data_IF_568096368215
#
_entry.id   IF_568096368215
#
_cell.length_a   1.000
_cell.length_b   1.000
_cell.length_c   1.000
_cell.angle_alpha   90.00
_cell.angle_beta   90.00
_cell.angle_gamma   90.00
#
_symmetry.space_group_name_H-M   'P 1'
#
loop_
_entity.id
_entity.type
_entity.pdbx_description
1 polymer ?
#
# COMPACT_ATOMS: atom_id res chain seq x y z
N UNK A 1 -41.86 4.53 52.55
CA UNK A 1 -42.04 5.68 53.02
C UNK A 1 -41.49 6.20 54.64
N UNK A 2 -41.26 8.04 54.83
CA UNK A 2 -41.89 8.52 53.72
C UNK A 2 -40.23 9.41 53.37
N UNK A 3 -40.39 10.11 52.78
CA UNK A 3 -41.17 11.40 51.58
C UNK A 3 -39.86 12.52 51.54
N UNK A 4 -39.42 12.62 50.08
CA UNK A 4 -39.09 13.78 49.68
C UNK A 4 -40.42 14.80 49.76
N UNK A 5 -40.15 16.25 48.86
CA UNK A 5 -39.27 17.10 48.60
C UNK A 5 -39.72 18.57 48.86
N UNK A 6 -38.51 19.82 49.23
CA UNK A 6 -39.19 20.83 48.18
C UNK A 6 -37.51 22.20 48.33
N UNK A 7 -36.98 22.27 47.20
CA UNK A 7 -37.88 23.04 45.99
C UNK A 7 -38.18 24.67 46.17
N UNK A 8 -37.27 25.48 46.06
CA UNK A 8 -37.62 27.07 45.36
C UNK A 8 -37.00 27.89 46.50
N UNK A 9 -36.41 28.66 46.48
CA UNK A 9 -36.02 30.01 45.70
C UNK A 9 -36.54 31.33 46.42
N UNK A 10 -36.13 32.24 46.73
CA UNK A 10 -36.00 33.51 46.61
C UNK A 10 -35.99 34.88 47.75
N UNK A 11 -35.06 35.59 47.51
CA UNK A 11 -34.64 36.44 47.97
C UNK A 11 -34.01 37.67 49.31
N UNK A 12 -32.36 37.37 49.50
CA UNK A 12 -32.51 39.08 49.15
C UNK A 12 -31.04 39.41 49.14
N UNK A 13 -30.64 40.51 48.16
CA UNK A 13 -29.53 41.15 47.95
C UNK A 13 -29.08 41.99 48.62
N UNK A 14 -27.46 42.69 48.91
CA UNK A 14 -26.89 43.70 49.16
C UNK A 14 -25.58 43.36 48.72
N UNK A 15 -24.42 44.21 48.30
CA UNK A 15 -24.48 45.50 47.64
C UNK A 15 -23.08 45.32 47.00
N UNK A 16 -22.85 45.59 45.90
CA UNK A 16 -21.31 45.78 45.50
C UNK A 16 -20.55 46.97 45.83
N UNK A 17 -19.07 46.18 46.26
CA UNK A 17 -17.83 47.11 46.37
C UNK A 17 -16.93 46.57 46.00
N UNK A 18 -16.09 46.81 44.64
CA UNK A 18 -14.99 46.37 43.85
C UNK A 18 -13.66 46.41 44.91
N UNK A 19 -13.14 45.49 44.38
CA UNK A 19 -11.53 45.63 44.69
C UNK A 19 -10.89 44.36 43.74
N UNK A 20 -10.25 45.12 42.97
CA UNK A 20 -9.27 44.09 42.11
C UNK A 20 -8.26 43.70 42.05
N UNK A 21 -8.18 42.86 42.51
CA UNK A 21 -6.57 41.87 42.82
C UNK A 21 -5.70 41.79 41.60
N UNK A 22 -4.53 42.53 41.98
CA UNK A 22 -3.37 42.29 40.97
C UNK A 22 -3.30 40.71 40.32
N UNK A 23 -3.15 40.36 39.10
CA UNK A 23 -1.76 39.62 38.57
C UNK A 23 -1.81 38.36 38.35
N UNK A 24 -2.88 37.82 37.64
CA UNK A 24 -3.28 36.44 37.03
C UNK A 24 -2.03 36.05 35.88
N UNK A 25 -1.10 35.70 35.81
CA UNK A 25 -0.31 35.55 34.69
C UNK A 25 -0.69 35.19 33.59
N UNK A 26 -1.25 35.10 32.87
CA UNK A 26 -1.89 34.44 31.40
C UNK A 26 -0.42 33.44 31.11
N UNK A 27 -1.48 32.36 30.79
CA UNK A 27 -0.58 31.20 30.23
C UNK A 27 -0.16 31.54 29.03
N UNK A 28 1.40 31.36 28.52
CA UNK A 28 2.12 32.01 27.84
C UNK A 28 1.33 31.07 26.48
N UNK A 29 0.54 29.84 26.26
CA UNK A 29 0.21 29.70 25.21
C UNK A 29 -1.49 30.73 24.81
N UNK A 30 -1.97 30.98 25.76
CA UNK A 30 -2.95 32.18 25.66
C UNK A 30 -2.64 33.59 25.50
N UNK A 31 -1.36 33.84 25.76
CA UNK A 31 -0.91 34.96 25.38
C UNK A 31 -0.91 35.11 23.59
N UNK A 32 -0.17 33.96 22.99
CA UNK A 32 -0.12 33.53 21.34
C UNK A 32 -1.06 33.33 21.11
N UNK A 33 -2.25 33.02 21.70
CA UNK A 33 -3.58 32.87 20.81
C UNK A 33 -4.57 34.27 20.84
N UNK A 34 -4.22 35.19 21.86
CA UNK A 34 -4.83 36.14 21.87
C UNK A 34 -4.02 37.52 21.10
N UNK A 35 -2.83 37.20 20.61
CA UNK A 35 -1.99 38.01 20.04
C UNK A 35 -2.06 37.22 18.44
N UNK A 36 -2.68 36.33 18.31
CA UNK A 36 -3.11 35.50 17.06
C UNK A 36 -4.21 35.93 16.84
N UNK A 37 -5.32 36.09 17.34
CA UNK A 37 -6.70 36.66 17.44
C UNK A 37 -6.74 38.02 17.67
N UNK A 38 -5.77 39.43 17.88
CA UNK A 38 -5.18 40.58 17.98
C UNK A 38 -5.07 40.81 16.40
N UNK A 39 -4.19 39.88 15.86
CA UNK A 39 -3.93 40.28 14.68
C UNK A 39 -4.78 40.02 13.62
N UNK A 40 -5.74 39.23 13.86
CA UNK A 40 -6.43 38.98 13.08
C UNK A 40 -7.67 39.74 12.60
N UNK A 41 -7.89 40.86 13.60
CA UNK A 41 -8.86 41.88 13.48
C UNK A 41 -7.97 43.13 12.55
N UNK A 42 -6.51 42.91 12.59
CA UNK A 42 -6.07 44.37 12.35
C UNK A 42 -5.05 43.87 10.67
N UNK A 43 -6.21 42.92 10.46
CA UNK A 43 -5.45 42.76 8.68
C UNK A 43 -3.94 42.51 8.41
N UNK A 44 -3.24 42.12 9.16
CA UNK A 44 -1.07 42.01 8.92
C UNK A 44 -1.14 41.15 9.16
N UNK A 45 -0.94 39.77 8.18
CA UNK A 45 -0.38 38.15 8.44
C UNK A 45 0.80 38.35 8.91
N UNK A 46 1.13 37.99 9.81
CA UNK A 46 3.14 37.67 9.89
C UNK A 46 3.37 36.16 9.17
N UNK A 47 3.55 36.56 8.15
CA UNK A 47 3.86 35.45 7.24
C UNK A 47 5.90 35.84 7.66
N UNK A 48 5.63 33.58 8.42
CA UNK A 48 7.14 33.64 8.96
C UNK A 48 8.13 33.40 7.32
N UNK A 49 8.28 34.50 6.90
CA UNK A 49 8.95 34.45 5.64
C UNK A 49 10.25 34.42 6.04
N UNK A 50 11.52 32.81 5.84
CA UNK A 50 12.75 33.12 5.96
C UNK A 50 13.41 32.32 7.53
N UNK A 51 14.35 31.49 7.39
CA UNK A 51 15.41 30.57 7.85
C UNK A 51 15.39 31.39 8.93
N UNK A 52 16.30 32.49 9.34
CA UNK A 52 16.28 33.72 9.75
C UNK A 52 15.08 33.62 10.96
N UNK A 53 13.91 33.63 10.97
CA UNK A 53 12.93 33.91 11.52
C UNK A 53 12.41 32.24 12.47
N UNK A 54 12.81 31.35 11.62
CA UNK A 54 12.79 30.10 11.96
C UNK A 54 13.25 29.49 13.69
N UNK A 55 14.71 30.20 12.83
CA UNK A 55 15.82 30.01 14.67
C UNK A 55 15.21 31.06 15.88
N UNK A 56 14.80 32.48 15.31
CA UNK A 56 14.24 33.15 16.58
C UNK A 56 12.96 32.86 16.67
N UNK A 57 12.27 31.62 16.36
CA UNK A 57 10.86 31.46 16.21
C UNK A 57 11.20 29.79 17.12
N UNK A 58 12.67 29.57 17.61
CA UNK A 58 12.88 28.08 18.14
C UNK A 58 12.13 27.13 17.48
N UNK A 59 12.41 27.45 16.65
CA UNK A 59 12.00 25.81 15.59
C UNK A 59 12.91 25.11 15.33
N UNK A 60 14.83 25.29 16.01
CA UNK A 60 15.59 24.27 15.80
C UNK A 60 15.06 23.06 17.76
N UNK A 61 14.20 23.77 18.30
CA UNK A 61 13.95 22.76 19.29
C UNK A 61 12.41 21.98 18.79
N UNK A 62 13.38 20.10 18.85
CA UNK A 62 12.34 19.20 18.39
C UNK A 62 10.44 19.48 18.24
N UNK A 63 10.68 19.92 19.89
CA UNK A 63 9.16 19.93 20.60
C UNK A 63 8.06 21.04 20.02
N UNK A 64 8.75 22.40 19.56
CA UNK A 64 8.31 23.40 19.15
C UNK A 64 8.49 23.19 17.24
N UNK A 65 9.20 22.45 16.70
CA UNK A 65 9.01 22.03 14.82
C UNK A 65 8.06 21.01 15.14
N UNK A 66 7.78 19.91 16.11
CA UNK A 66 6.83 19.17 15.76
C UNK A 66 5.82 19.92 16.45
N UNK A 67 5.45 20.80 16.92
CA UNK A 67 4.16 21.65 17.48
C UNK A 67 3.56 22.60 15.87
N UNK A 68 5.01 23.09 15.63
CA UNK A 68 4.55 23.75 13.90
C UNK A 68 4.22 22.75 12.99
N UNK A 69 4.54 21.91 12.47
CA UNK A 69 4.71 20.75 11.73
C UNK A 69 2.81 20.41 11.91
N UNK A 70 2.11 20.24 12.99
CA UNK A 70 1.16 19.62 13.68
C UNK A 70 0.45 20.95 12.78
N UNK A 71 0.24 22.30 13.62
CA UNK A 71 -0.38 23.44 13.31
C UNK A 71 -0.70 23.84 11.50
N UNK A 72 0.46 23.38 11.12
CA UNK A 72 0.17 23.67 9.44
C UNK A 72 -0.42 22.81 8.59
N UNK A 73 0.01 21.56 9.19
CA UNK A 73 -0.46 20.81 8.70
C UNK A 73 -1.98 20.10 8.97
N UNK A 74 -2.74 21.01 10.13
CA UNK A 74 -4.21 20.89 9.77
C UNK A 74 -4.91 21.71 9.44
N UNK A 75 -3.94 22.61 9.04
CA UNK A 75 -4.35 24.00 8.49
C UNK A 75 -4.44 23.70 6.57
N UNK A 76 -3.55 23.21 6.36
CA UNK A 76 -2.94 23.09 4.68
C UNK A 76 -2.28 21.76 4.30
N UNK A 77 -2.84 20.75 5.23
CA UNK A 77 -2.02 19.19 4.84
C UNK A 77 -3.24 18.76 4.15
N UNK A 78 -3.05 17.64 3.61
CA UNK A 78 -4.28 16.71 3.33
C UNK A 78 -3.54 15.30 2.84
N UNK A 79 -3.60 13.83 3.20
CA UNK A 79 -3.18 12.69 3.39
C UNK A 79 -4.38 11.96 2.54
N UNK A 80 -3.68 11.62 1.00
CA UNK A 80 -4.74 10.33 0.21
C UNK A 80 -4.35 9.19 1.32
N UNK A 81 -5.73 8.05 1.27
CA UNK A 81 -5.69 7.11 1.46
C UNK A 81 -4.54 6.21 0.81
N UNK A 82 -4.31 5.10 2.35
CA UNK A 82 -3.43 4.58 1.64
C UNK A 82 -3.57 3.19 0.38
N UNK A 83 -4.57 3.15 0.64
CA UNK A 83 -5.72 2.18 -0.62
C UNK A 83 -5.16 2.94 -2.22
N UNK A 84 -5.22 3.81 -2.60
CA UNK A 84 -5.34 4.57 -3.72
C UNK A 84 -4.06 4.69 -3.76
N UNK A 85 -3.06 5.14 -2.60
CA UNK A 85 -1.27 5.75 -2.92
C UNK A 85 -0.81 6.42 -1.60
N UNK A 86 0.48 6.60 -1.88
CA UNK A 86 0.78 6.68 -0.39
C UNK A 86 1.53 8.58 -0.94
N UNK A 87 0.62 9.17 -0.74
CA UNK A 87 1.08 10.95 -0.72
C UNK A 87 0.14 11.48 0.65
N UNK A 88 0.85 12.69 0.79
CA UNK A 88 0.70 13.17 1.96
C UNK A 88 1.00 15.02 1.33
N UNK A 89 0.48 15.79 1.26
CA UNK A 89 0.99 17.09 0.54
C UNK A 89 0.85 18.17 1.53
N UNK A 90 1.59 19.41 1.93
CA UNK A 90 1.03 20.57 2.32
C UNK A 90 1.25 21.76 1.79
N UNK A 91 0.29 22.42 1.55
CA UNK A 91 -0.20 23.49 0.45
C UNK A 91 0.38 25.15 0.72
N UNK A 92 1.20 25.46 0.58
CA UNK A 92 1.79 26.83 0.84
C UNK A 92 1.67 27.96 -0.07
N UNK A 93 1.19 28.95 0.07
CA UNK A 93 1.58 30.34 -0.68
C UNK A 93 2.52 30.99 -1.16
N UNK A 94 3.64 30.87 -0.67
CA UNK A 94 4.73 31.28 -0.90
C UNK A 94 5.92 30.24 -1.01
N UNK A 95 7.58 30.47 -1.85
CA UNK A 95 8.58 29.47 -1.95
C UNK A 95 9.14 29.09 -0.63
N UNK A 96 9.30 30.42 0.01
CA UNK A 96 9.78 30.37 1.52
C UNK A 96 9.17 29.90 2.36
N UNK A 97 7.59 29.89 2.78
CA UNK A 97 7.38 28.87 3.24
C UNK A 97 7.39 27.61 3.16
N UNK A 98 7.75 27.14 1.64
CA UNK A 98 7.40 25.57 1.04
C UNK A 98 8.57 25.15 1.33
N UNK A 99 9.89 26.10 1.39
CA UNK A 99 11.27 25.41 1.91
C UNK A 99 11.65 25.77 3.28
N UNK A 100 10.50 26.36 3.97
CA UNK A 100 10.85 26.48 5.68
C UNK A 100 10.40 25.15 5.74
N UNK A 101 8.91 24.43 5.48
CA UNK A 101 8.32 23.54 6.27
C UNK A 101 9.34 22.01 5.64
N UNK A 102 9.63 22.04 4.31
CA UNK A 102 10.57 21.42 3.93
C UNK A 102 12.12 21.09 4.34
N UNK A 103 12.85 21.93 5.20
CA UNK A 103 13.51 22.09 5.95
C UNK A 103 13.59 21.66 7.65
N UNK A 104 12.40 21.97 8.28
CA UNK A 104 11.41 21.61 9.25
C UNK A 104 11.40 19.61 9.39
N UNK A 105 10.98 19.61 7.94
CA UNK A 105 10.46 18.13 7.79
C UNK A 105 11.53 17.19 7.72
N UNK A 106 12.65 17.76 7.31
CA UNK A 106 14.14 17.14 6.96
C UNK A 106 15.04 17.08 8.50
N UNK A 107 14.79 18.05 9.31
CA UNK A 107 15.49 17.82 10.62
C UNK A 107 14.60 16.79 11.19
N UNK A 108 13.19 16.36 11.09
CA UNK A 108 12.77 14.90 12.06
C UNK A 108 13.68 13.94 11.13
N UNK A 109 14.22 13.54 10.07
CA UNK A 109 14.88 12.78 9.58
C UNK A 109 13.82 12.22 8.37
N UNK A 110 12.84 13.17 8.13
CA UNK A 110 12.31 12.52 6.99
C UNK A 110 12.50 13.16 5.93
N UNK A 111 12.31 12.55 4.38
CA UNK A 111 12.35 12.82 2.70
C UNK A 111 10.79 13.70 2.73
N UNK A 112 11.05 14.38 1.95
CA UNK A 112 9.59 15.17 1.56
C UNK A 112 10.33 16.13 -0.24
N UNK A 113 9.40 16.17 -0.74
CA UNK A 113 9.43 16.83 -2.36
C UNK A 113 9.17 18.20 -1.74
N UNK A 114 9.13 19.08 -2.84
CA UNK A 114 8.46 20.50 -3.25
C UNK A 114 8.10 20.64 -4.66
N UNK A 115 7.03 21.22 -4.98
CA UNK A 115 6.65 21.82 -6.24
C UNK A 115 5.71 22.65 -6.33
N UNK A 116 5.88 23.81 -7.56
CA UNK A 116 4.90 24.59 -7.65
C UNK A 116 4.00 24.37 -8.32
N UNK A 117 2.49 24.25 -7.93
CA UNK A 117 1.23 24.04 -8.31
C UNK A 117 0.35 24.94 -8.36
N UNK A 118 0.39 25.64 -9.36
CA UNK A 118 -0.79 26.39 -9.89
C UNK A 118 0.01 27.87 -9.29
N UNK A 119 -0.51 28.44 -8.14
CA UNK A 119 -0.18 29.87 -7.26
C UNK A 119 0.19 29.45 -6.19
N UNK A 120 0.63 27.99 -6.02
CA UNK A 120 1.00 27.75 -4.56
C UNK A 120 1.95 26.64 -4.78
N UNK A 121 2.93 26.45 -3.62
CA UNK A 121 3.96 25.58 -3.53
C UNK A 121 3.65 24.61 -2.33
N UNK A 122 3.62 23.38 -3.04
CA UNK A 122 3.29 21.71 -2.37
C UNK A 122 4.74 21.33 -2.36
N UNK A 123 4.57 20.93 -0.69
CA UNK A 123 5.95 20.02 0.08
C UNK A 123 5.17 18.64 0.20
N UNK A 124 5.59 17.99 -0.36
CA UNK A 124 5.00 16.13 -0.48
C UNK A 124 5.80 15.17 -0.02
N UNK A 125 5.43 14.14 0.84
CA UNK A 125 5.71 12.79 0.87
C UNK A 125 5.16 11.76 0.16
N UNK A 126 5.75 10.72 -0.47
CA UNK A 126 5.02 10.06 -1.10
C UNK A 126 5.56 8.43 -0.74
N UNK A 127 6.68 8.26 0.62
CA UNK A 127 7.13 6.85 0.84
C UNK A 127 6.13 6.51 2.08
N UNK A 128 5.79 5.60 2.23
CA UNK A 128 4.77 5.04 2.97
C UNK A 128 5.22 5.14 4.88
N UNK A 129 6.31 4.75 4.92
CA UNK A 129 6.82 4.95 6.01
C UNK A 129 7.35 6.10 6.75
N UNK A 130 7.68 7.55 5.80
CA UNK A 130 7.84 8.96 5.79
C UNK A 130 6.72 9.37 6.18
N UNK A 131 5.57 8.84 5.42
CA UNK A 131 4.13 9.35 5.88
C UNK A 131 3.65 8.59 7.41
N UNK A 132 3.76 7.51 7.57
CA UNK A 132 3.54 6.97 9.03
C UNK A 132 4.46 7.21 9.89
N UNK A 133 5.79 8.28 9.65
CA UNK A 133 6.38 8.49 10.95
C UNK A 133 5.90 10.09 10.88
N UNK A 134 5.65 10.77 9.71
CA UNK A 134 5.30 12.15 9.77
C UNK A 134 4.09 12.39 10.92
N UNK A 135 2.66 10.93 11.06
CA UNK A 135 1.39 11.00 11.50
C UNK A 135 1.97 11.05 12.76
N UNK A 136 3.03 9.43 12.98
CA UNK A 136 3.50 9.79 14.53
C UNK A 136 4.16 10.76 14.93
N UNK A 137 4.86 11.50 14.67
CA UNK A 137 5.59 13.27 15.17
C UNK A 137 4.12 13.80 15.03
N UNK A 138 3.36 13.89 14.78
CA UNK A 138 1.80 14.77 14.86
C UNK A 138 1.37 14.17 16.00
N UNK A 139 1.68 13.44 16.86
CA UNK A 139 0.99 12.34 17.91
C UNK A 139 -0.43 12.24 17.28
N UNK A 140 -0.35 11.76 16.16
CA UNK A 140 -1.74 10.83 15.30
C UNK A 140 -1.83 9.67 15.65
N UNK A 141 -1.96 8.94 16.85
CA UNK A 141 -1.34 7.92 16.94
C UNK A 141 -3.10 7.09 16.37
N UNK A 142 -4.11 7.00 16.43
CA UNK A 142 -5.46 6.11 15.83
C UNK A 142 -4.84 6.59 14.11
N UNK A 143 -4.68 7.62 13.75
CA UNK A 143 -4.97 7.52 12.45
C UNK A 143 -2.76 7.06 11.99
N UNK A 144 -2.17 6.62 12.53
CA UNK A 144 -1.34 5.61 12.14
C UNK A 144 -1.48 4.08 12.21
N UNK A 145 -2.22 3.72 13.47
CA UNK A 145 -3.08 2.47 13.19
C UNK A 145 -4.06 2.40 12.14
N UNK A 146 -4.67 2.77 11.77
CA UNK A 146 -5.73 3.10 10.68
C UNK A 146 -4.65 2.96 9.35
N UNK A 147 -3.71 3.89 9.51
CA UNK A 147 -3.48 3.82 7.88
C UNK A 147 -2.03 2.74 7.43
N UNK A 148 -1.69 2.23 8.76
CA UNK A 148 -0.87 0.79 9.01
C UNK A 148 -1.57 -0.59 8.49
N UNK A 149 -2.96 -0.20 9.08
CA UNK A 149 -3.88 -1.47 8.95
C UNK A 149 -4.43 -1.75 7.61
N UNK A 150 -4.70 -0.61 6.82
CA UNK A 150 -5.36 -0.52 5.07
C UNK A 150 -3.93 -0.97 4.38
N UNK A 151 -2.79 -0.42 4.94
CA UNK A 151 -1.14 -0.75 4.19
C UNK A 151 -1.26 -2.10 3.95
N UNK A 152 -0.66 -2.71 5.72
CA UNK A 152 -0.93 -4.26 5.63
C UNK A 152 -2.11 -5.48 4.78
N UNK A 153 -3.41 -4.64 5.00
CA UNK A 153 -4.55 -5.19 3.86
C UNK A 153 -4.23 -5.27 2.62
N UNK A 154 -3.45 -4.19 1.99
CA UNK A 154 -3.06 -4.21 0.72
C UNK A 154 -2.32 -5.20 0.44
N UNK A 155 -1.31 -5.16 0.93
CA UNK A 155 0.03 -6.05 0.61
C UNK A 155 -0.40 -7.24 0.77
N UNK A 156 -1.32 -7.69 2.16
CA UNK A 156 -1.64 -8.93 2.11
C UNK A 156 -2.25 -9.68 0.81
N UNK A 157 -3.81 -8.44 0.48
CA UNK A 157 -4.46 -8.76 -0.73
C UNK A 157 -3.78 -8.98 -2.17
N UNK A 158 -2.77 -7.93 -2.08
CA UNK A 158 -1.78 -8.09 -3.62
C UNK A 158 -0.55 -9.30 -3.65
N UNK A 159 -0.70 -9.56 -2.07
CA UNK A 159 0.13 -11.32 -2.27
C UNK A 159 -0.67 -12.24 -2.73
N UNK A 160 -1.62 -12.65 -2.43
CA UNK A 160 -2.92 -13.69 -2.84
C UNK A 160 -2.92 -13.35 -4.29
N UNK A 161 -3.89 -12.38 -4.52
CA UNK A 161 -3.58 -11.88 -6.59
C UNK A 161 -2.79 -12.44 -6.64
N UNK A 162 -1.51 -12.56 -6.41
CA UNK A 162 0.11 -12.65 -7.11
C UNK A 162 0.07 -14.09 -7.57
N UNK A 163 -0.60 -14.84 -5.83
CA UNK A 163 -0.52 -16.56 -6.16
C UNK A 163 -1.37 -16.97 -7.19
N UNK A 164 -2.48 -16.25 -6.45
CA UNK A 164 -3.63 -16.84 -7.60
C UNK A 164 -3.22 -16.42 -8.74
N UNK A 165 -3.16 -15.11 -9.60
CA UNK A 165 -2.53 -15.44 -10.74
C UNK A 165 -1.11 -16.75 -11.66
N UNK A 166 -0.32 -16.62 -10.49
CA UNK A 166 0.53 -17.52 -11.00
C UNK A 166 0.19 -18.90 -10.89
N UNK A 167 -1.36 -19.63 -9.90
CA UNK A 167 -1.54 -20.71 -10.30
C UNK A 167 -2.57 -21.09 -11.23
N UNK A 168 -3.52 -19.86 -11.60
CA UNK A 168 -4.13 -19.59 -12.87
C UNK A 168 -3.09 -19.76 -14.15
N UNK A 169 -2.35 -19.01 -14.17
CA UNK A 169 -0.88 -19.51 -15.42
C UNK A 169 -0.90 -20.57 -15.55
N UNK A 170 -0.10 -21.52 -14.32
CA UNK A 170 0.38 -22.71 -14.40
C UNK A 170 -0.57 -23.98 -14.62
N UNK A 171 -1.63 -23.55 -14.34
CA UNK A 171 -3.01 -24.11 -14.58
C UNK A 171 -3.19 -24.50 -16.01
N UNK A 172 -3.55 -23.05 -16.49
CA UNK A 172 -3.52 -22.74 -18.17
C UNK A 172 -2.54 -23.43 -18.80
N UNK A 173 -1.43 -23.72 -18.85
CA UNK A 173 -0.08 -23.78 -19.51
C UNK A 173 -0.08 -25.13 -19.32
N UNK A 174 -0.21 -26.05 -18.37
CA UNK A 174 -0.47 -27.43 -18.00
C UNK A 174 -1.74 -28.13 -18.66
N UNK A 175 -2.70 -27.70 -19.16
CA UNK A 175 -4.18 -28.00 -19.81
C UNK A 175 -3.57 -27.89 -21.48
N UNK A 176 -2.89 -26.74 -21.62
CA UNK A 176 -2.74 -26.65 -22.81
C UNK A 176 -1.61 -27.64 -23.34
N UNK A 177 -0.70 -27.94 -22.14
CA UNK A 177 0.76 -28.92 -22.60
C UNK A 177 -0.06 -30.38 -22.62
N UNK A 178 -0.92 -30.46 -21.70
CA UNK A 178 -1.80 -32.16 -22.07
C UNK A 178 -2.44 -32.21 -23.39
N UNK A 179 -3.17 -31.26 -23.68
CA UNK A 179 -4.06 -31.28 -25.30
C UNK A 179 -3.03 -31.06 -26.41
N UNK A 180 -2.03 -30.69 -26.36
CA UNK A 180 -1.13 -30.77 -26.78
C UNK A 180 -0.47 -32.02 -26.79
N UNK A 181 0.19 -32.78 -25.88
CA UNK A 181 0.63 -33.87 -26.04
C UNK A 181 -0.62 -35.28 -26.45
N UNK A 182 -2.02 -34.83 -26.24
CA UNK A 182 -3.13 -36.05 -26.99
C UNK A 182 -2.93 -35.77 -28.49
N UNK A 183 -2.96 -34.29 -28.57
CA UNK A 183 -2.90 -34.43 -30.09
C UNK A 183 -1.61 -34.79 -30.39
N UNK A 184 -0.43 -34.96 -30.38
CA UNK A 184 0.46 -35.98 -30.30
C UNK A 184 0.87 -37.27 -30.57
N UNK A 185 -0.40 -37.89 -29.66
CA UNK A 185 -0.51 -39.11 -29.28
C UNK A 185 -1.00 -39.77 -29.97
N UNK A 186 -2.20 -39.27 -30.39
CA UNK A 186 -2.83 -39.80 -31.54
C UNK A 186 -3.17 -39.20 -33.44
N UNK A 187 -2.34 -38.14 -33.19
CA UNK A 187 -1.39 -38.66 -34.29
C UNK A 187 -0.98 -39.70 -34.56
N UNK A 188 0.17 -40.01 -33.63
CA UNK A 188 0.78 -41.04 -33.72
C UNK A 188 0.28 -42.82 -33.52
N UNK A 189 -0.89 -42.48 -33.12
CA UNK A 189 -2.08 -43.98 -33.30
C UNK A 189 -2.19 -44.12 -34.65
N UNK A 190 -2.69 -43.00 -35.28
CA UNK A 190 -3.60 -42.96 -36.65
C UNK A 190 -2.62 -43.79 -37.66
N UNK A 191 -1.40 -42.80 -37.50
CA UNK A 191 -0.19 -43.61 -38.35
C UNK A 191 0.42 -44.45 -38.69
N UNK A 192 1.18 -45.04 -37.24
CA UNK A 192 1.55 -45.90 -37.14
C UNK A 192 0.90 -46.73 -35.96
N UNK A 193 0.18 -46.36 -35.35
CA UNK A 193 -0.55 -47.42 -34.44
C UNK A 193 0.44 -47.29 -32.92
N UNK A 194 0.08 -47.33 -31.34
CA UNK A 194 0.75 -46.87 -30.55
C UNK A 194 1.25 -48.02 -29.89
N UNK A 195 0.68 -49.62 -30.96
CA UNK A 195 1.29 -50.80 -30.28
C UNK A 195 2.78 -50.78 -31.13
N UNK A 196 3.19 -49.96 -32.49
CA UNK A 196 4.43 -49.99 -33.19
C UNK A 196 5.50 -49.29 -32.16
N UNK A 197 5.02 -48.37 -31.19
CA UNK A 197 5.75 -47.75 -30.24
C UNK A 197 6.52 -48.41 -29.08
N UNK A 198 7.86 -48.10 -28.89
CA UNK A 198 8.91 -48.96 -27.58
C UNK A 198 8.08 -48.73 -26.36
N UNK A 199 7.94 -49.77 -25.57
CA UNK A 199 6.71 -50.56 -24.68
C UNK A 199 6.96 -48.86 -23.68
N UNK A 200 8.03 -48.73 -23.06
CA UNK A 200 8.11 -47.36 -22.20
C UNK A 200 6.91 -46.40 -22.83
N UNK A 201 7.29 -46.04 -24.34
CA UNK A 201 6.36 -44.99 -25.09
C UNK A 201 5.10 -45.48 -25.03
N UNK A 202 4.65 -46.23 -25.34
CA UNK A 202 3.36 -46.87 -25.68
C UNK A 202 2.42 -46.50 -23.99
N UNK A 203 3.40 -47.55 -23.21
CA UNK A 203 2.26 -46.97 -21.45
C UNK A 203 2.22 -45.52 -21.18
N UNK A 204 3.56 -45.15 -21.61
CA UNK A 204 2.98 -43.72 -21.28
C UNK A 204 2.14 -42.69 -22.10
N UNK A 205 1.70 -43.31 -23.41
CA UNK A 205 1.07 -42.25 -24.12
C UNK A 205 -0.62 -43.21 -23.76
N UNK A 206 -0.80 -44.23 -23.57
CA UNK A 206 -2.20 -44.67 -22.85
C UNK A 206 -2.46 -43.95 -21.50
N UNK A 207 -1.16 -44.49 -20.97
CA UNK A 207 -1.62 -43.33 -19.45
C UNK A 207 -2.04 -42.23 -19.49
N UNK A 208 -1.10 -41.04 -20.61
CA UNK A 208 -2.00 -40.04 -20.71
C UNK A 208 -3.16 -39.84 -21.41
N UNK A 209 -3.72 -40.74 -22.20
CA UNK A 209 -5.04 -40.90 -23.34
C UNK A 209 -6.08 -41.18 -22.28
N UNK A 210 -5.88 -42.13 -21.14
CA UNK A 210 -6.67 -42.38 -20.09
C UNK A 210 -6.79 -41.38 -18.85
N UNK A 211 -5.58 -40.53 -18.50
CA UNK A 211 -6.08 -39.69 -17.91
C UNK A 211 -5.36 -38.04 -17.99
N UNK A 212 -6.22 -37.70 -18.72
CA UNK A 212 -5.95 -36.27 -19.14
C UNK A 212 -5.57 -35.08 -18.90
N UNK A 213 -6.29 -35.51 -17.35
CA UNK A 213 -5.97 -34.17 -16.08
C UNK A 213 -5.06 -34.08 -15.56
N UNK A 214 -4.23 -35.39 -15.01
CA UNK A 214 -3.29 -35.99 -14.35
C UNK A 214 -2.05 -35.32 -14.45
N UNK A 215 -1.00 -34.51 -13.82
CA UNK A 215 -0.09 -34.17 -13.73
C UNK A 215 0.76 -34.70 -14.27
N UNK A 216 2.04 -34.57 -14.87
CA UNK A 216 3.20 -35.22 -15.18
C UNK A 216 3.36 -36.18 -14.15
N UNK A 217 3.66 -35.88 -12.66
CA UNK A 217 4.05 -36.87 -11.35
C UNK A 217 3.40 -37.71 -11.32
N UNK A 218 2.03 -37.43 -11.33
CA UNK A 218 0.99 -38.62 -10.79
C UNK A 218 0.74 -39.30 -12.07
N UNK A 219 0.56 -39.30 -13.31
CA UNK A 219 0.90 -40.47 -15.01
C UNK A 219 2.36 -41.21 -14.79
N UNK A 220 3.18 -40.56 -13.73
CA UNK A 220 4.28 -41.22 -13.23
C UNK A 220 3.97 -42.58 -12.20
N UNK A 221 3.31 -42.29 -11.44
CA UNK A 221 2.86 -42.74 -10.49
C UNK A 221 1.79 -43.85 -10.46
N UNK A 222 0.62 -43.79 -12.18
CA UNK A 222 0.02 -44.66 -12.83
C UNK A 222 0.49 -45.86 -13.45
N UNK A 223 2.07 -45.88 -14.01
CA UNK A 223 3.06 -46.77 -14.49
C UNK A 223 3.09 -48.05 -13.33
N UNK A 224 3.46 -49.22 -13.89
CA UNK A 224 4.64 -50.30 -13.07
C UNK A 224 5.43 -50.47 -14.22
N UNK A 225 6.76 -50.34 -13.56
CA UNK A 225 7.09 -49.66 -11.83
C UNK A 225 6.51 -48.36 -12.37
N UNK A 226 6.18 -47.46 -11.16
CA UNK A 226 6.07 -46.14 -11.07
C UNK A 226 7.63 -45.31 -11.60
N UNK A 227 7.43 -43.99 -12.24
CA UNK A 227 8.74 -43.63 -12.55
C UNK A 227 8.13 -42.29 -12.01
N UNK A 228 9.90 -41.37 -12.16
CA UNK A 228 10.09 -39.46 -11.95
C UNK A 228 9.10 -39.21 -12.66
N UNK A 229 8.74 -37.87 -12.11
CA UNK A 229 8.26 -36.88 -13.29
C UNK A 229 8.95 -36.55 -14.42
N UNK A 230 10.54 -36.48 -13.67
CA UNK A 230 11.25 -36.40 -14.96
C UNK A 230 11.91 -37.37 -16.34
N UNK A 231 11.32 -38.26 -16.02
CA UNK A 231 11.32 -39.77 -16.66
C UNK A 231 10.09 -39.86 -17.82
N UNK A 232 9.25 -39.10 -17.11
CA UNK A 232 7.88 -39.25 -17.94
C UNK A 232 8.04 -37.74 -19.18
N UNK A 233 8.27 -37.51 -18.29
CA UNK A 233 8.58 -35.66 -19.26
C UNK A 233 9.68 -36.16 -20.38
N UNK A 234 10.74 -37.08 -20.26
CA UNK A 234 12.05 -37.88 -21.06
C UNK A 234 10.87 -38.27 -22.11
N UNK A 235 9.84 -39.48 -22.03
CA UNK A 235 9.06 -40.29 -22.91
C UNK A 235 8.57 -39.61 -23.81
N UNK A 236 7.57 -38.32 -23.05
CA UNK A 236 6.79 -37.13 -24.00
C UNK A 236 7.08 -36.32 -24.87
N UNK A 237 8.22 -36.04 -24.46
CA UNK A 237 9.61 -35.53 -24.97
C UNK A 237 9.63 -36.55 -26.44
N UNK A 238 9.68 -36.82 -26.26
CA UNK A 238 9.94 -39.08 -27.45
C UNK A 238 9.08 -38.69 -28.34
N UNK A 239 7.96 -38.74 -27.82
CA UNK A 239 6.15 -38.78 -28.75
C UNK A 239 6.35 -37.57 -29.23
N UNK A 240 6.34 -36.38 -28.51
CA UNK A 240 6.64 -35.31 -29.30
C UNK A 240 7.09 -34.75 -30.62
N UNK A 241 8.59 -35.46 -30.00
CA UNK A 241 9.53 -35.73 -31.38
C UNK A 241 9.34 -36.17 -32.96
N UNK A 242 8.26 -37.47 -32.29
CA UNK A 242 7.98 -38.57 -33.34
C UNK A 242 7.07 -37.90 -34.50
N UNK A 243 5.89 -37.62 -33.61
CA UNK A 243 5.09 -36.66 -34.05
C UNK A 243 4.93 -35.68 -35.19
N UNK A 244 6.12 -34.74 -34.57
CA UNK A 244 6.74 -33.51 -35.00
C UNK A 244 7.41 -34.21 -36.34
N UNK A 245 8.30 -35.30 -36.06
CA UNK A 245 8.98 -35.61 -37.43
C UNK A 245 7.90 -36.09 -38.81
N UNK A 246 6.58 -37.10 -38.78
CA UNK A 246 5.60 -37.24 -39.62
C UNK A 246 4.86 -35.73 -39.56
N UNK A 247 4.39 -34.79 -38.90
CA UNK A 247 3.86 -33.74 -39.61
C UNK A 247 5.32 -32.99 -40.44
N UNK A 248 6.06 -32.99 -40.67
CA UNK A 248 7.30 -32.75 -41.12
C UNK A 248 7.31 -32.99 -42.58
N UNK A 249 7.46 -34.46 -42.50
CA UNK A 249 7.54 -35.40 -43.66
C UNK A 249 6.06 -35.43 -44.95
N UNK A 250 4.91 -35.28 -43.84
CA UNK A 250 3.79 -34.95 -44.48
C UNK A 250 3.71 -33.14 -45.57
N UNK A 251 4.52 -32.23 -45.08
CA UNK A 251 4.63 -30.98 -45.16
C UNK A 251 5.45 -30.74 -45.72
N UNK A 252 6.67 -31.78 -46.80
CA UNK A 252 7.30 -31.92 -47.78
C UNK A 252 6.65 -32.71 -49.46
N UNK A 253 5.72 -33.63 -48.57
CA UNK A 253 4.92 -34.36 -50.04
C UNK A 253 4.12 -33.75 -50.40
N UNK A 254 3.54 -32.13 -49.63
CA UNK A 254 2.78 -30.93 -50.03
C UNK A 254 3.32 -30.19 -50.92
#
# INVERSE_FOLDING_TARGET
MPQNPTQAEQNRASPKRQALTPGTRARPYLLRRLFYLRKKLSGTEPALSGVETASKAGLDDPRNRRSYLRGIFLVRGSLISPVRGHHLEIALPTQEQASLVRKLIAGEGLKSGMVKRRSAWVVYLKDADDISQFLALLGATRSVLRYEDIRVQKTVKSSVLRQMNMDKANLSRSVESSVKQIEDILLLDEEIGLKRLPRALREIAEARLNNPELTMEELGQTLNPPISKSAVNHRIRRIAQKAESLRNKYKREQ
#
